data_IF_256070786638
#
_entry.id   IF_256070786638
#
_cell.length_a   1.000
_cell.length_b   1.000
_cell.length_c   1.000
_cell.angle_alpha   90.00
_cell.angle_beta   90.00
_cell.angle_gamma   90.00
#
_symmetry.space_group_name_H-M   'P 1'
#
loop_
_entity.id
_entity.type
_entity.pdbx_description
1 polymer ?
#
# COMPACT_ATOMS: atom_id res chain seq x y z
N UNK A 1 10.71 -41.33 70.04
CA UNK A 1 11.93 -41.33 69.00
C UNK A 1 11.15 -40.27 67.64
N UNK A 2 10.83 -38.80 68.01
CA UNK A 2 12.16 -37.80 67.71
C UNK A 2 11.83 -37.60 66.26
N UNK A 3 10.95 -36.59 65.59
CA UNK A 3 10.97 -35.58 64.71
C UNK A 3 12.28 -35.88 63.53
N UNK A 4 11.51 -36.37 62.19
CA UNK A 4 11.88 -36.09 61.21
C UNK A 4 10.93 -35.31 60.19
N UNK A 5 10.85 -34.09 60.62
CA UNK A 5 10.97 -32.68 59.84
C UNK A 5 10.16 -33.19 58.12
N UNK A 6 9.06 -32.64 58.38
CA UNK A 6 8.71 -31.00 58.53
C UNK A 6 9.40 -30.21 57.38
N UNK A 7 9.74 -30.44 56.56
CA UNK A 7 10.94 -30.27 55.76
C UNK A 7 10.76 -30.63 53.85
N UNK A 8 9.12 -31.35 53.24
CA UNK A 8 9.56 -31.12 52.19
C UNK A 8 8.26 -30.55 51.49
N UNK A 9 7.86 -29.60 51.86
CA UNK A 9 6.91 -28.40 51.63
C UNK A 9 7.54 -26.64 51.12
N UNK A 10 8.62 -26.52 51.06
CA UNK A 10 9.56 -25.54 50.26
C UNK A 10 10.66 -25.71 49.58
N UNK A 11 10.38 -27.14 48.72
CA UNK A 11 11.10 -26.96 47.24
C UNK A 11 10.36 -27.09 46.08
N UNK A 12 9.04 -27.05 46.03
CA UNK A 12 8.80 -27.12 45.02
C UNK A 12 7.62 -25.83 44.43
N UNK A 13 7.94 -24.50 45.23
CA UNK A 13 7.72 -23.34 45.04
C UNK A 13 9.00 -21.67 44.13
N UNK A 14 9.99 -22.79 43.52
CA UNK A 14 10.63 -22.11 43.17
C UNK A 14 11.38 -22.81 41.73
N UNK A 15 10.25 -23.27 40.68
CA UNK A 15 10.20 -22.75 39.39
C UNK A 15 9.09 -22.56 38.59
N UNK A 16 8.27 -21.43 39.19
CA UNK A 16 8.34 -20.30 38.66
C UNK A 16 9.12 -19.20 38.77
N UNK A 17 10.16 -19.26 38.03
CA UNK A 17 11.15 -18.57 37.33
C UNK A 17 10.55 -18.47 35.98
N UNK A 18 9.98 -17.45 35.61
CA UNK A 18 9.88 -16.24 34.67
C UNK A 18 10.19 -16.83 33.36
N UNK A 19 9.45 -17.90 32.49
CA UNK A 19 8.86 -17.81 31.37
C UNK A 19 7.96 -16.28 31.29
N UNK A 20 8.40 -14.94 31.72
CA UNK A 20 8.03 -13.65 31.15
C UNK A 20 8.80 -14.04 29.69
N UNK A 21 7.55 -14.95 28.92
CA UNK A 21 7.48 -14.54 27.70
C UNK A 21 6.52 -13.18 27.70
N UNK A 22 7.20 -11.99 27.49
CA UNK A 22 7.15 -10.40 27.05
C UNK A 22 7.03 -10.73 25.19
N UNK A 23 5.81 -11.45 24.97
CA UNK A 23 4.93 -11.23 23.89
C UNK A 23 5.26 -9.84 24.12
N UNK A 24 6.60 -9.09 23.40
CA UNK A 24 6.25 -8.17 21.98
C UNK A 24 5.45 -9.23 21.07
N UNK A 25 4.11 -8.82 21.03
CA UNK A 25 3.14 -8.49 20.19
C UNK A 25 3.80 -7.41 19.59
N UNK A 26 4.29 -7.77 18.69
CA UNK A 26 4.60 -6.32 17.44
C UNK A 26 3.07 -6.90 16.95
N UNK A 27 2.51 -5.27 17.09
CA UNK A 27 1.28 -5.29 16.24
C UNK A 27 1.07 -5.62 14.51
N UNK A 28 0.05 -6.30 14.83
CA UNK A 28 0.72 -6.86 13.61
C UNK A 28 -0.05 -5.45 12.08
N UNK A 29 1.38 -5.55 11.25
CA UNK A 29 1.09 -4.14 10.63
C UNK A 29 -0.23 -4.65 9.65
N UNK A 30 -0.82 -3.60 9.59
CA UNK A 30 -2.41 -3.49 9.67
C UNK A 30 -2.48 -2.31 8.08
N UNK A 31 -3.02 -2.66 7.14
CA UNK A 31 -2.88 -1.87 6.15
C UNK A 31 -3.63 -0.36 6.28
N UNK A 32 -4.30 -0.19 7.39
CA UNK A 32 -5.20 0.97 8.04
C UNK A 32 -4.32 1.80 8.18
N UNK A 33 -4.84 3.44 7.81
CA UNK A 33 -4.45 4.36 7.96
C UNK A 33 -3.74 5.18 6.39
N UNK A 34 -3.53 6.22 6.72
CA UNK A 34 -3.13 6.85 5.83
C UNK A 34 -1.44 6.83 4.72
N UNK A 35 -1.65 6.60 3.79
CA UNK A 35 -0.62 6.04 3.22
C UNK A 35 -0.18 7.15 1.86
N UNK A 36 1.08 7.95 1.51
CA UNK A 36 1.57 9.19 0.76
C UNK A 36 2.73 8.11 -0.24
N UNK A 37 1.81 8.23 -1.58
CA UNK A 37 2.95 8.04 -2.58
C UNK A 37 4.26 8.72 -2.85
N UNK A 38 5.45 7.73 -2.82
CA UNK A 38 6.71 8.03 -3.02
C UNK A 38 7.32 7.55 -4.22
N UNK A 39 7.06 6.61 -4.79
CA UNK A 39 7.53 5.85 -6.03
C UNK A 39 6.09 5.37 -6.64
N UNK A 40 6.17 5.72 -8.21
CA UNK A 40 5.04 5.18 -9.10
C UNK A 40 6.49 4.52 -10.22
N UNK A 41 6.67 3.39 -10.38
CA UNK A 41 7.12 3.02 -11.08
C UNK A 41 6.44 1.63 -12.16
N UNK A 42 6.85 1.89 -13.68
CA UNK A 42 6.40 0.39 -14.79
C UNK A 42 7.31 0.30 -15.38
N UNK A 43 6.99 -1.10 -15.71
CA UNK A 43 7.69 -1.87 -16.61
C UNK A 43 7.03 -2.56 -17.52
N UNK A 44 6.76 -2.31 -18.86
CA UNK A 44 6.30 -2.75 -20.13
C UNK A 44 6.02 -3.61 -20.74
N UNK A 45 5.59 -4.41 -21.56
CA UNK A 45 6.08 -5.34 -22.77
C UNK A 45 7.02 -4.57 -23.81
N UNK A 46 7.36 -3.70 -23.99
CA UNK A 46 7.80 -2.69 -24.71
C UNK A 46 8.96 -1.77 -24.39
N UNK A 47 9.71 -1.77 -23.71
CA UNK A 47 10.82 -0.79 -23.02
C UNK A 47 10.96 0.74 -23.51
N UNK A 48 10.36 0.60 -24.98
CA UNK A 48 11.04 1.65 -25.43
C UNK A 48 9.82 2.97 -24.82
N UNK A 49 8.78 2.41 -24.14
CA UNK A 49 7.42 2.88 -22.98
C UNK A 49 7.63 3.45 -21.62
N UNK A 50 8.89 2.83 -21.13
CA UNK A 50 9.22 2.45 -19.87
C UNK A 50 10.10 3.75 -19.50
N UNK A 51 10.76 4.29 -20.48
CA UNK A 51 10.86 6.28 -19.60
C UNK A 51 10.26 7.20 -19.97
N UNK A 52 9.00 7.03 -20.74
CA UNK A 52 8.47 7.97 -21.14
C UNK A 52 7.59 7.41 -20.08
N UNK A 53 6.91 7.02 -19.79
CA UNK A 53 5.88 6.61 -18.75
C UNK A 53 6.43 7.10 -17.22
N UNK A 54 7.07 6.18 -17.00
CA UNK A 54 8.34 6.86 -15.90
C UNK A 54 8.85 7.82 -15.76
N UNK A 55 9.03 8.75 -16.42
CA UNK A 55 8.93 10.10 -16.78
C UNK A 55 7.61 10.93 -16.38
N UNK A 56 6.93 10.53 -16.84
CA UNK A 56 5.40 11.37 -16.60
C UNK A 56 4.80 10.85 -15.19
N UNK A 57 5.33 9.92 -15.19
CA UNK A 57 5.22 9.41 -13.09
C UNK A 57 5.97 9.97 -12.18
N UNK A 58 7.05 10.61 -12.68
CA UNK A 58 7.77 11.39 -11.61
C UNK A 58 7.90 12.77 -12.03
N UNK A 59 6.88 13.40 -13.20
CA UNK A 59 6.56 14.83 -13.12
C UNK A 59 5.52 14.70 -12.14
N UNK A 60 4.39 14.21 -11.89
CA UNK A 60 3.25 13.52 -11.55
C UNK A 60 3.88 13.77 -9.61
N UNK A 61 4.32 13.23 -9.72
CA UNK A 61 5.17 12.81 -7.98
C UNK A 61 5.85 14.07 -7.62
N UNK A 62 6.26 15.11 -9.11
CA UNK A 62 7.02 16.38 -8.22
C UNK A 62 6.07 17.42 -7.81
N UNK A 63 5.16 17.59 -8.67
CA UNK A 63 3.79 18.41 -8.89
C UNK A 63 2.83 18.25 -8.21
N UNK A 64 2.33 16.95 -7.71
CA UNK A 64 1.23 16.57 -6.88
C UNK A 64 1.69 15.61 -5.69
N UNK A 65 0.99 15.39 -4.97
CA UNK A 65 0.90 14.75 -3.81
C UNK A 65 -0.23 13.58 -3.90
N UNK A 66 -0.09 11.99 -3.56
CA UNK A 66 -1.50 11.10 -4.02
C UNK A 66 -1.30 10.86 -2.78
N UNK A 67 -2.29 10.51 -2.38
CA UNK A 67 -2.63 9.95 -0.77
C UNK A 67 -3.60 8.93 -0.83
N UNK A 68 -3.14 7.68 -0.20
CA UNK A 68 -4.53 6.24 0.20
C UNK A 68 -4.76 6.31 1.32
N UNK A 69 -6.19 6.73 2.27
CA UNK A 69 -6.28 6.29 3.41
C UNK A 69 -7.47 4.72 2.94
N UNK A 70 -6.79 3.89 4.01
CA UNK A 70 -7.44 2.70 4.07
C UNK A 70 -8.39 2.59 4.89
N UNK A 71 -9.44 2.59 5.42
CA UNK A 71 -10.24 2.59 6.41
C UNK A 71 -10.58 0.75 6.49
N UNK A 72 -11.54 0.54 7.31
CA UNK A 72 -12.12 -1.11 7.10
C UNK A 72 -12.72 -1.49 6.33
N UNK A 73 -13.12 -0.77 5.35
CA UNK A 73 -14.09 -0.83 4.25
C UNK A 73 -13.86 -0.32 3.12
N UNK A 74 -13.14 1.07 2.73
CA UNK A 74 -13.00 1.62 1.65
C UNK A 74 -11.75 2.06 2.05
N UNK A 75 -11.12 2.50 0.52
CA UNK A 75 -9.99 3.32 0.53
C UNK A 75 -10.35 4.76 -0.27
N UNK A 76 -9.79 5.79 0.44
CA UNK A 76 -9.63 7.24 -0.05
C UNK A 76 -8.36 7.54 -1.38
N UNK A 77 -8.74 7.69 -1.92
CA UNK A 77 -7.33 8.31 -3.02
C UNK A 77 -7.69 9.77 -3.31
N UNK A 78 -6.81 10.69 -2.78
CA UNK A 78 -6.61 11.81 -3.48
C UNK A 78 -5.40 12.09 -3.50
N UNK A 79 -5.92 13.39 -5.04
CA UNK A 79 -4.42 14.23 -5.53
C UNK A 79 -4.80 15.39 -5.67
N UNK A 80 -3.67 15.78 -5.06
CA UNK A 80 -3.56 17.42 -5.01
C UNK A 80 -2.57 18.00 -5.38
N UNK A 81 -2.42 19.16 -6.12
CA UNK A 81 -1.58 19.77 -6.44
C UNK A 81 -0.56 20.45 -5.14
N UNK A 82 0.92 20.30 -5.29
CA UNK A 82 1.89 20.33 -4.47
C UNK A 82 2.10 22.17 -4.03
N UNK A 83 1.77 22.66 -2.80
CA UNK A 83 1.75 24.00 -2.67
C UNK A 83 0.69 24.63 -2.37
N UNK A 84 -0.35 24.20 -2.91
CA UNK A 84 -2.02 24.78 -2.38
C UNK A 84 -2.17 24.34 -1.53
N UNK A 85 -3.06 24.91 -0.96
CA UNK A 85 -3.93 24.50 0.38
C UNK A 85 -5.34 24.90 0.33
N UNK A 86 -5.83 23.93 0.56
CA UNK A 86 -7.64 24.08 0.84
C UNK A 86 -8.30 23.27 -0.44
N UNK A 87 -9.58 23.81 -1.25
CA UNK A 87 -9.94 23.11 -2.42
C UNK A 87 -9.05 23.67 -3.74
N UNK A 88 -8.13 24.63 -3.99
CA UNK A 88 -7.64 24.86 -5.16
C UNK A 88 -6.68 24.06 -5.20
N UNK A 89 -6.21 22.91 -4.54
CA UNK A 89 -5.06 22.21 -4.93
C UNK A 89 -5.69 20.37 -5.37
N UNK A 90 -7.12 20.44 -4.72
CA UNK A 90 -7.64 19.22 -5.44
C UNK A 90 -7.77 18.88 -6.63
N UNK A 91 -7.25 18.07 -7.41
CA UNK A 91 -7.20 17.24 -8.63
C UNK A 91 -8.35 16.18 -9.10
N UNK A 92 -8.11 15.31 -8.05
CA UNK A 92 -8.75 14.36 -7.93
C UNK A 92 -9.35 13.47 -6.66
N UNK A 93 -9.99 12.96 -6.52
CA UNK A 93 -10.71 12.59 -4.91
C UNK A 93 -11.35 11.26 -5.52
N UNK A 94 -11.19 10.18 -5.08
CA UNK A 94 -12.59 9.11 -5.15
C UNK A 94 -12.17 8.63 -4.11
N UNK A 95 -13.63 7.50 -3.76
CA UNK A 95 -13.48 6.24 -2.42
C UNK A 95 -14.16 5.42 -3.04
N UNK A 96 -13.25 4.34 -3.05
CA UNK A 96 -13.56 2.62 -3.52
C UNK A 96 -13.63 1.93 -2.51
N UNK A 97 -14.67 1.16 -2.46
CA UNK A 97 -14.28 -0.31 -1.36
C UNK A 97 -13.46 -1.01 -2.05
N UNK A 98 -12.76 -1.92 -0.94
CA UNK A 98 -11.58 -2.52 -1.32
C UNK A 98 -12.14 -3.70 -0.24
N UNK A 99 -11.12 -5.07 -1.01
CA UNK A 99 -10.91 -6.13 0.11
C UNK A 99 -9.29 -6.97 -0.17
N UNK A 100 -9.19 -7.41 0.74
CA UNK A 100 -8.16 -8.12 0.99
C UNK A 100 -8.16 -9.51 0.89
N UNK A 101 -7.13 -10.04 -0.18
CA UNK A 101 -7.41 -11.86 0.08
C UNK A 101 -6.22 -12.59 -0.10
N UNK A 102 -5.64 -12.64 0.47
CA UNK A 102 -4.00 -13.48 0.95
C UNK A 102 -3.20 -12.49 1.08
N UNK A 103 -1.84 -12.42 -0.03
CA UNK A 103 -1.35 -11.39 -0.20
C UNK A 103 -1.75 -10.17 -1.22
N UNK A 104 -2.79 -10.32 -1.53
CA UNK A 104 -3.69 -9.04 -2.46
C UNK A 104 -4.79 -8.34 -1.84
N UNK A 105 -4.68 -6.91 -2.64
CA UNK A 105 -6.14 -5.64 -2.51
C UNK A 105 -6.64 -5.77 -4.06
N UNK A 106 -7.92 -5.87 -3.36
CA UNK A 106 -8.54 -5.48 -4.70
C UNK A 106 -9.26 -4.79 -4.53
N UNK A 107 -9.29 -3.55 -5.29
CA UNK A 107 -9.74 -2.02 -5.38
C UNK A 107 -11.23 -2.26 -6.15
N UNK A 108 -12.33 -1.67 -6.27
CA UNK A 108 -13.17 -1.23 -7.20
C UNK A 108 -12.93 0.20 -7.56
N UNK A 109 -11.86 0.42 -8.43
CA UNK A 109 -11.42 1.90 -8.55
C UNK A 109 -11.85 2.55 -9.93
N UNK A 110 -13.40 3.57 -9.49
CA UNK A 110 -13.81 4.73 -9.98
C UNK A 110 -12.79 5.41 -10.87
N UNK A 111 -11.76 5.32 -10.63
CA UNK A 111 -10.41 5.99 -11.13
C UNK A 111 -9.93 5.26 -12.64
N UNK A 112 -10.07 4.28 -12.56
CA UNK A 112 -9.28 2.91 -13.20
C UNK A 112 -10.61 2.36 -14.01
N UNK A 113 -11.83 2.93 -13.89
CA UNK A 113 -12.74 1.99 -14.68
C UNK A 113 -13.08 0.36 -14.50
N UNK A 114 -12.71 0.01 -13.12
CA UNK A 114 -12.72 -1.79 -12.70
C UNK A 114 -12.43 -2.08 -11.43
N UNK A 115 -12.00 -2.93 -11.42
CA UNK A 115 -11.20 -4.13 -10.20
C UNK A 115 -10.28 -3.77 -10.59
N UNK A 116 -9.14 -3.15 -9.68
CA UNK A 116 -7.99 -3.40 -9.49
C UNK A 116 -7.28 -4.45 -8.86
N UNK A 117 -6.60 -5.16 -8.88
CA UNK A 117 -6.22 -6.15 -8.15
C UNK A 117 -4.44 -5.90 -8.03
N UNK A 118 -3.93 -5.94 -7.37
CA UNK A 118 -2.33 -5.79 -6.68
C UNK A 118 -2.06 -6.51 -5.81
N UNK A 119 -1.27 -7.29 -5.76
CA UNK A 119 -0.48 -7.99 -5.02
C UNK A 119 0.36 -6.93 -4.22
N UNK A 120 0.67 -7.20 -2.43
CA UNK A 120 0.95 -6.03 -1.93
C UNK A 120 2.17 -6.40 -0.60
N UNK A 121 2.83 -5.64 -0.35
CA UNK A 121 3.90 -6.12 0.90
C UNK A 121 3.96 -4.76 2.27
N UNK A 122 3.77 -4.99 2.99
CA UNK A 122 3.78 -4.08 3.85
C UNK A 122 4.36 -4.30 4.84
N UNK A 123 5.28 -2.98 5.60
CA UNK A 123 5.59 -3.29 6.88
C UNK A 123 5.44 -1.89 7.50
N UNK A 124 5.53 -0.90 8.77
CA UNK A 124 5.10 -0.85 10.04
C UNK A 124 5.30 1.20 9.17
N UNK A 125 6.37 1.12 7.91
CA UNK A 125 6.75 2.71 7.28
C UNK A 125 6.50 2.24 5.90
N UNK A 126 6.28 1.19 5.37
CA UNK A 126 5.85 1.17 3.59
C UNK A 126 4.88 0.12 3.16
N UNK A 127 4.37 0.75 2.47
CA UNK A 127 3.27 -0.16 1.41
C UNK A 127 3.92 -0.18 -0.06
N UNK A 128 3.88 -1.24 -0.56
CA UNK A 128 4.18 -1.56 -1.81
C UNK A 128 3.18 -2.35 -2.60
N UNK A 129 2.33 -2.15 -3.61
CA UNK A 129 1.74 -2.72 -4.60
C UNK A 129 2.27 -2.97 -5.91
N UNK A 130 2.30 -4.24 -6.51
CA UNK A 130 2.71 -4.84 -7.71
C UNK A 130 1.24 -4.67 -8.23
N UNK A 131 1.01 -4.58 -9.26
CA UNK A 131 -0.16 -4.64 -10.42
C UNK A 131 -0.25 -4.71 -11.57
N UNK A 132 -0.29 -5.92 -12.63
CA UNK A 132 0.01 -6.12 -13.64
C UNK A 132 -1.53 -5.13 -14.35
N UNK A 133 -0.91 -4.37 -15.93
CA UNK A 133 -1.58 -3.25 -16.35
C UNK A 133 -1.57 -3.52 -17.71
N UNK A 134 -2.95 -3.59 -18.22
CA UNK A 134 -3.27 -2.92 -19.62
C UNK A 134 -2.89 -1.74 -20.07
N UNK A 135 -3.10 -1.76 -21.62
CA UNK A 135 -3.20 -0.45 -22.44
C UNK A 135 -4.36 0.61 -21.79
N UNK A 136 -5.58 -0.42 -21.40
CA UNK A 136 -6.66 0.42 -20.73
C UNK A 136 -6.32 0.90 -19.64
N UNK A 137 -5.57 0.38 -18.61
CA UNK A 137 -5.03 0.77 -17.62
C UNK A 137 -4.20 2.08 -17.37
N UNK A 138 -3.03 1.77 -18.43
CA UNK A 138 -1.70 2.63 -18.73
C UNK A 138 -2.86 4.09 -19.33
N UNK A 139 -3.54 3.77 -20.16
CA UNK A 139 -4.49 5.29 -20.82
C UNK A 139 -5.24 5.67 -19.64
N UNK A 140 -5.89 5.10 -18.50
CA UNK A 140 -6.73 5.62 -17.27
C UNK A 140 -5.38 6.37 -16.62
N UNK A 141 -4.92 5.72 -16.10
CA UNK A 141 -3.50 6.53 -15.26
C UNK A 141 -2.98 7.54 -16.04
N UNK A 142 -2.46 7.67 -17.35
CA UNK A 142 -1.76 8.73 -17.46
C UNK A 142 -3.07 9.58 -17.80
N UNK A 143 -4.09 9.76 -18.67
CA UNK A 143 -5.28 10.77 -18.62
C UNK A 143 -5.29 11.27 -17.36
N UNK A 144 -5.38 11.15 -16.32
CA UNK A 144 -5.34 11.64 -14.58
C UNK A 144 -3.94 12.65 -14.66
N UNK A 145 -3.10 12.15 -15.24
CA UNK A 145 -1.88 12.86 -15.14
C UNK A 145 -1.80 14.07 -16.37
N UNK A 146 -3.05 14.14 -17.25
CA UNK A 146 -3.03 15.13 -18.71
C UNK A 146 -1.92 14.59 -19.50
N UNK A 147 -1.62 13.24 -20.31
CA UNK A 147 -1.30 13.04 -21.17
C UNK A 147 -2.00 12.64 -21.99
N UNK A 148 -1.96 12.72 -23.38
CA UNK A 148 -2.99 11.83 -24.15
C UNK A 148 -3.20 10.49 -24.27
N UNK A 149 -4.38 9.64 -24.20
CA UNK A 149 -4.11 8.67 -24.20
C UNK A 149 -4.42 7.62 -24.93
N UNK A 150 -4.32 8.30 -26.44
CA UNK A 150 -3.72 8.16 -27.69
C UNK A 150 -2.38 7.57 -28.22
N UNK A 151 -1.58 8.21 -27.19
CA UNK A 151 -0.20 8.32 -27.28
C UNK A 151 0.06 6.56 -26.79
N UNK A 152 -0.40 6.39 -26.18
CA UNK A 152 -0.50 4.54 -25.30
C UNK A 152 -1.17 3.42 -26.73
N UNK A 153 -0.48 2.60 -27.31
CA UNK A 153 -0.58 1.53 -28.15
C UNK A 153 -1.66 0.67 -27.68
N UNK A 154 -2.39 0.08 -28.31
CA UNK A 154 -3.39 -1.02 -27.85
C UNK A 154 -2.92 -2.61 -26.92
N UNK A 155 -1.88 -3.10 -27.36
CA UNK A 155 -1.36 -3.80 -27.16
C UNK A 155 -0.06 -4.28 -26.14
N UNK A 156 0.15 -2.82 -25.02
CA UNK A 156 0.87 -2.94 -24.33
C UNK A 156 0.15 -3.36 -23.05
N UNK A 157 1.38 -4.06 -22.30
CA UNK A 157 1.27 -4.33 -21.13
C UNK A 157 2.04 -4.38 -20.13
N UNK A 158 2.18 -4.33 -18.92
CA UNK A 158 2.86 -4.32 -17.88
C UNK A 158 2.71 -4.12 -17.08
N UNK A 159 3.91 -4.14 -15.38
CA UNK A 159 3.88 -4.24 -13.87
C UNK A 159 4.09 -2.75 -13.41
N UNK A 160 3.46 -2.08 -13.32
CA UNK A 160 3.11 -1.40 -12.04
C UNK A 160 3.14 -1.81 -10.58
N UNK A 161 4.65 -0.49 -10.20
CA UNK A 161 5.24 -0.69 -8.60
C UNK A 161 4.95 0.44 -7.92
N UNK A 162 3.79 0.51 -6.85
CA UNK A 162 3.71 1.74 -6.13
C UNK A 162 4.52 1.14 -4.93
N UNK A 163 5.07 2.73 -4.44
CA UNK A 163 5.73 2.55 -3.09
C UNK A 163 5.15 4.17 -2.44
N UNK A 164 4.58 3.73 -1.35
CA UNK A 164 3.95 4.55 -0.02
C UNK A 164 4.55 4.02 0.96
N UNK A 165 4.48 5.83 2.15
CA UNK A 165 5.18 5.64 3.09
C UNK A 165 4.23 6.01 4.20
N UNK A 166 3.67 5.92 5.26
CA UNK A 166 3.01 6.25 6.17
C UNK A 166 4.12 6.90 7.33
#
# INVERSE_FOLDING_TARGET
>A
MKNFILSLTILLTACTLMTSCGDNEEEAVTLQGEWLMREQTIKTSDSSFDNMLNTVFSLDLKENQTTRAFTELNVKTTIRKKGSSGSDGLISESTDAYEVKGDSIFIQSSLHGGTAASKYLITPNTLTTYRKVTSQDIRNIVTIMGVDPATIPNDLTGELKIKEIR
#
